data_IF_496830233615
#
_entry.id   IF_496830233615
#
_cell.length_a   1.000
_cell.length_b   1.000
_cell.length_c   1.000
_cell.angle_alpha   90.00
_cell.angle_beta   90.00
_cell.angle_gamma   90.00
#
_symmetry.space_group_name_H-M   'P 1'
#
loop_
_entity.id
_entity.type
_entity.pdbx_description
1 polymer ?
#
# COMPACT_ATOMS: atom_id res chain seq x y z
N UNK A 1 1.98 23.71 70.36
CA UNK A 1 0.63 23.73 69.47
C UNK A 1 0.49 24.54 68.50
N UNK A 2 1.31 24.65 67.29
CA UNK A 2 1.45 25.29 66.14
C UNK A 2 0.50 24.96 64.84
N UNK A 3 -0.38 25.53 64.51
CA UNK A 3 -1.21 25.01 63.59
C UNK A 3 -0.47 24.29 62.04
N UNK A 4 -1.17 23.26 61.59
CA UNK A 4 -0.59 22.73 60.43
C UNK A 4 -1.42 23.46 58.95
N UNK A 5 -0.40 23.88 58.36
CA UNK A 5 -0.88 24.83 56.98
C UNK A 5 -1.26 23.23 55.89
N UNK A 6 -2.22 23.38 55.07
CA UNK A 6 -2.68 22.82 53.94
C UNK A 6 -2.28 23.52 52.79
N UNK A 7 -1.35 22.84 51.94
CA UNK A 7 -0.78 23.56 50.83
C UNK A 7 -1.65 22.63 49.75
N UNK A 8 -2.85 23.08 49.18
CA UNK A 8 -3.62 22.82 48.10
C UNK A 8 -3.04 23.11 47.03
N UNK A 9 -2.03 22.47 46.35
CA UNK A 9 -1.59 22.85 45.16
C UNK A 9 -2.62 22.28 43.81
N UNK A 10 -2.85 22.94 43.12
CA UNK A 10 -3.43 22.86 41.80
C UNK A 10 -2.83 22.56 40.97
N UNK A 11 -2.80 21.49 40.32
CA UNK A 11 -2.07 20.88 39.05
C UNK A 11 -2.59 21.51 37.75
N UNK A 12 -2.11 22.59 37.43
CA UNK A 12 -1.80 23.19 36.31
C UNK A 12 -2.03 22.51 34.89
N UNK A 13 -2.62 22.23 33.59
CA UNK A 13 -2.52 21.55 32.37
C UNK A 13 -1.29 20.94 31.99
N UNK A 14 -0.85 20.53 31.87
CA UNK A 14 0.73 20.37 31.30
C UNK A 14 0.35 20.67 29.74
N UNK A 15 1.27 21.45 29.65
CA UNK A 15 1.48 21.98 28.41
C UNK A 15 2.24 20.87 27.74
N UNK A 16 1.40 20.44 26.85
CA UNK A 16 1.19 19.55 25.54
C UNK A 16 2.62 20.19 24.42
N UNK A 17 3.77 20.00 24.42
CA UNK A 17 4.85 20.55 23.94
C UNK A 17 4.41 20.51 22.42
N UNK A 18 3.77 21.32 21.48
CA UNK A 18 3.57 20.36 20.19
C UNK A 18 5.33 20.47 19.70
N UNK A 19 5.61 19.79 19.49
CA UNK A 19 6.94 19.42 18.59
C UNK A 19 6.49 20.35 16.93
N UNK A 20 6.62 21.41 16.88
CA UNK A 20 7.19 21.92 15.78
C UNK A 20 7.48 20.81 14.59
N UNK A 21 7.10 19.79 14.16
CA UNK A 21 7.75 19.15 12.79
C UNK A 21 7.76 20.22 11.44
N UNK A 22 8.69 20.53 11.51
CA UNK A 22 9.38 21.23 10.16
C UNK A 22 8.97 20.51 9.05
N UNK A 23 7.69 21.46 8.09
CA UNK A 23 7.43 20.61 6.77
C UNK A 23 8.34 20.08 5.91
N UNK A 24 7.80 18.51 5.55
CA UNK A 24 8.92 18.30 4.83
C UNK A 24 7.89 18.35 3.61
N UNK A 25 7.30 19.12 3.13
CA UNK A 25 6.59 19.77 1.95
C UNK A 25 7.65 20.31 1.17
N UNK A 26 7.64 19.59 -0.08
CA UNK A 26 8.70 20.33 -1.67
C UNK A 26 9.79 19.77 -0.93
N UNK A 27 10.05 19.20 0.04
CA UNK A 27 11.82 18.66 0.47
C UNK A 27 11.94 17.07 0.33
N UNK A 28 13.40 16.63 -0.33
CA UNK A 28 13.75 15.53 -0.26
C UNK A 28 13.86 15.08 1.30
N UNK A 29 13.14 13.36 1.70
CA UNK A 29 12.89 13.26 2.97
C UNK A 29 13.82 12.18 2.60
N UNK A 30 14.86 11.92 3.33
CA UNK A 30 15.62 10.38 3.94
C UNK A 30 14.92 9.54 4.97
N UNK A 31 14.68 8.40 4.53
CA UNK A 31 13.95 7.38 5.69
C UNK A 31 14.37 6.14 5.36
N UNK A 32 13.84 4.96 5.67
CA UNK A 32 14.59 3.32 5.43
C UNK A 32 13.95 2.71 4.39
N UNK A 33 14.21 2.30 3.71
CA UNK A 33 13.52 1.22 2.73
C UNK A 33 14.47 -0.35 2.83
N UNK A 34 13.45 -1.49 2.40
CA UNK A 34 14.29 -2.44 1.74
C UNK A 34 14.41 -2.74 0.45
N UNK A 35 15.79 -2.50 -0.10
CA UNK A 35 15.86 -2.66 -1.40
C UNK A 35 16.29 -3.83 -1.74
N UNK A 36 15.93 -4.19 -3.17
CA UNK A 36 15.95 -5.55 -3.89
C UNK A 36 17.47 -4.79 -4.78
N UNK A 37 18.47 -5.10 -4.27
CA UNK A 37 19.59 -4.73 -5.43
C UNK A 37 19.61 -5.47 -6.74
N UNK A 38 19.16 -7.01 -6.74
CA UNK A 38 19.32 -7.70 -7.87
C UNK A 38 18.34 -9.43 -7.66
N UNK A 39 18.17 -10.18 -8.51
CA UNK A 39 17.17 -10.98 -8.15
C UNK A 39 17.70 -12.23 -7.16
N UNK A 40 16.90 -13.07 -6.68
CA UNK A 40 17.78 -13.87 -5.92
C UNK A 40 18.45 -13.87 -4.31
N UNK A 41 18.55 -12.48 -4.18
CA UNK A 41 19.08 -12.24 -2.84
C UNK A 41 18.68 -11.64 -1.91
N UNK A 42 19.03 -11.41 -0.45
CA UNK A 42 18.32 -10.74 0.46
C UNK A 42 17.88 -9.50 0.23
N UNK A 43 17.18 -8.63 0.62
CA UNK A 43 16.30 -7.30 0.75
C UNK A 43 17.25 -6.66 2.19
N UNK A 44 17.68 -5.35 0.97
CA UNK A 44 18.75 -4.66 2.29
C UNK A 44 18.25 -3.57 2.92
N UNK A 45 18.45 -3.58 4.22
CA UNK A 45 17.44 -2.24 4.76
C UNK A 45 18.19 -1.04 4.76
N UNK A 46 18.12 0.34 3.98
CA UNK A 46 18.98 0.99 3.88
C UNK A 46 18.08 2.65 3.87
N UNK A 47 19.11 3.57 3.83
CA UNK A 47 18.40 4.93 3.83
C UNK A 47 18.53 4.90 2.17
N UNK A 48 17.15 5.81 2.22
CA UNK A 48 16.89 6.22 0.71
C UNK A 48 16.74 7.69 1.13
N UNK A 49 16.88 8.00 -0.32
CA UNK A 49 16.02 9.72 -0.11
C UNK A 49 14.83 9.12 -1.27
N UNK A 50 13.74 9.88 -1.12
CA UNK A 50 12.44 10.04 -1.44
C UNK A 50 12.08 11.62 -1.57
N UNK A 51 11.71 11.61 -3.11
CA UNK A 51 11.60 13.27 -3.87
C UNK A 51 10.47 13.83 -3.07
N UNK A 52 10.07 14.75 -3.30
CA UNK A 52 8.73 14.87 -3.31
C UNK A 52 7.79 15.16 -4.08
N UNK A 53 6.38 15.04 -4.00
CA UNK A 53 5.44 14.47 -5.10
C UNK A 53 5.50 15.90 -6.06
N UNK A 54 5.21 15.37 -8.03
CA UNK A 54 5.54 16.15 -8.75
C UNK A 54 3.73 15.78 -8.61
N UNK A 55 3.51 16.92 -10.25
CA UNK A 55 1.68 16.80 -10.54
C UNK A 55 1.04 15.61 -10.54
N UNK A 56 0.12 15.50 -9.76
CA UNK A 56 -0.73 14.02 -10.09
C UNK A 56 -0.52 13.27 -9.25
N UNK A 57 0.68 13.61 -7.91
CA UNK A 57 1.61 12.43 -7.16
C UNK A 57 1.14 12.75 -5.77
N UNK A 58 1.08 11.68 -4.72
CA UNK A 58 1.19 11.53 -3.42
C UNK A 58 2.11 10.98 -3.16
N UNK A 59 2.83 12.02 -2.11
CA UNK A 59 3.54 10.99 -1.11
C UNK A 59 3.05 10.95 0.10
N UNK A 60 3.32 9.52 0.58
CA UNK A 60 2.74 8.41 1.91
C UNK A 60 3.38 7.96 2.43
N UNK A 61 3.27 8.61 4.19
CA UNK A 61 4.30 8.03 5.14
C UNK A 61 3.36 6.28 5.20
N UNK A 62 4.17 5.90 4.86
CA UNK A 62 3.53 3.92 5.02
C UNK A 62 3.76 3.70 6.20
N UNK A 63 2.49 2.82 7.08
CA UNK A 63 2.55 2.85 8.78
C UNK A 63 2.16 1.07 8.83
N UNK A 64 1.54 0.95 7.65
CA UNK A 64 1.70 -0.64 7.30
C UNK A 64 1.65 -1.44 6.15
N UNK A 65 2.27 -2.52 5.68
CA UNK A 65 2.47 -3.38 4.30
C UNK A 65 1.75 -4.40 4.70
N UNK A 66 1.03 -5.24 4.13
CA UNK A 66 1.21 -6.82 3.82
C UNK A 66 2.57 -6.89 3.05
N UNK A 67 2.69 -8.04 3.64
CA UNK A 67 3.82 -8.88 2.63
C UNK A 67 3.13 -10.59 1.63
N UNK A 68 3.04 -9.81 -0.19
CA UNK A 68 2.70 -11.27 -1.08
C UNK A 68 3.77 -11.73 -1.24
N UNK A 69 2.75 -13.01 -1.74
CA UNK A 69 4.03 -14.20 -2.94
C UNK A 69 4.34 -13.28 -4.20
N UNK A 70 3.34 -12.39 -4.37
CA UNK A 70 3.76 -11.62 -5.49
C UNK A 70 5.80 -10.86 -5.30
N UNK A 71 5.58 -9.97 -4.52
CA UNK A 71 6.70 -9.81 -3.87
C UNK A 71 7.84 -10.98 -3.88
N UNK A 72 7.80 -12.27 -3.25
CA UNK A 72 8.66 -13.00 -3.38
C UNK A 72 8.83 -13.12 -4.86
N UNK A 73 7.79 -13.58 -5.98
CA UNK A 73 8.09 -13.69 -7.25
C UNK A 73 9.01 -13.12 -7.73
N UNK A 74 8.53 -11.49 -7.86
CA UNK A 74 9.50 -10.55 -8.55
C UNK A 74 10.84 -11.03 -7.70
N UNK A 75 11.34 -10.67 -6.27
CA UNK A 75 12.55 -11.42 -5.82
C UNK A 75 13.21 -12.50 -6.53
N UNK A 76 12.62 -13.79 -7.00
CA UNK A 76 13.09 -14.64 -7.25
C UNK A 76 13.33 -14.75 -9.00
N UNK A 77 13.50 -13.24 -9.13
CA UNK A 77 13.66 -12.85 -10.55
C UNK A 77 12.55 -13.88 -11.85
N UNK A 78 11.48 -14.66 -11.66
CA UNK A 78 10.60 -15.03 -12.74
C UNK A 78 9.42 -13.50 -12.73
N UNK A 79 9.49 -12.93 -12.64
CA UNK A 79 8.77 -11.82 -12.77
C UNK A 79 9.23 -11.32 -14.41
N UNK A 80 8.31 -10.92 -15.31
CA UNK A 80 9.17 -10.34 -16.35
C UNK A 80 9.28 -8.74 -16.53
N UNK A 81 8.57 -8.38 -15.69
CA UNK A 81 8.09 -7.12 -15.31
C UNK A 81 8.90 -6.51 -14.37
N UNK A 82 9.87 -7.25 -13.25
CA UNK A 82 10.54 -7.21 -12.48
C UNK A 82 11.84 -6.34 -12.61
N UNK A 83 11.84 -5.50 -12.22
CA UNK A 83 13.41 -4.12 -12.26
C UNK A 83 13.89 -4.18 -11.13
N UNK A 84 15.18 -4.24 -11.10
CA UNK A 84 16.44 -4.34 -10.44
C UNK A 84 17.69 -2.63 -10.50
N UNK A 85 17.81 -2.12 -9.42
CA UNK A 85 17.30 -2.18 -7.84
C UNK A 85 16.12 -1.56 -8.16
N UNK A 86 15.37 -2.23 -7.03
CA UNK A 86 13.89 -1.83 -6.83
C UNK A 86 13.52 -1.79 -5.18
N UNK A 87 12.71 -0.49 -4.79
CA UNK A 87 11.87 -0.83 -3.51
C UNK A 87 10.56 -1.65 -3.85
N UNK A 88 10.29 -2.74 -3.22
CA UNK A 88 9.10 -3.93 -3.17
C UNK A 88 8.07 -3.56 -2.53
N UNK A 89 7.24 -4.13 -2.24
CA UNK A 89 5.56 -3.80 -1.58
C UNK A 89 4.60 -3.44 -2.43
N UNK A 90 3.24 -3.87 -2.48
CA UNK A 90 2.23 -3.30 -2.77
C UNK A 90 1.12 -3.78 -2.26
N UNK A 91 1.01 -3.88 -0.57
CA UNK A 91 -0.07 -3.53 0.15
C UNK A 91 0.26 -2.95 1.15
N UNK A 92 -0.14 -2.04 1.00
CA UNK A 92 0.11 -0.83 1.44
C UNK A 92 -0.90 0.13 2.56
N UNK A 93 -0.47 0.42 3.33
CA UNK A 93 -1.74 1.40 4.05
C UNK A 93 -0.50 3.13 4.66
N UNK A 94 -0.90 3.72 4.52
CA UNK A 94 -0.23 5.18 5.09
C UNK A 94 -0.89 6.34 5.66
N UNK A 95 -0.40 7.72 6.16
CA UNK A 95 -1.14 8.73 5.90
C UNK A 95 -0.34 9.71 4.79
N UNK A 96 -1.44 10.68 3.89
CA UNK A 96 -0.89 11.25 3.25
C UNK A 96 0.10 12.81 4.16
N UNK A 97 1.48 12.64 3.51
CA UNK A 97 1.89 13.31 4.00
C UNK A 97 2.63 14.75 3.11
N UNK A 98 2.16 14.60 1.74
CA UNK A 98 2.30 15.34 0.75
C UNK A 98 1.86 15.15 -0.49
N UNK A 99 1.13 16.71 -1.28
CA UNK A 99 0.38 16.66 -2.52
C UNK A 99 1.39 17.26 -3.40
N UNK A 100 1.43 16.36 -4.65
CA UNK A 100 1.61 17.39 -6.12
C UNK A 100 0.53 18.06 -6.66
N UNK A 101 1.29 18.94 -7.11
CA UNK A 101 0.17 19.83 -8.50
C UNK A 101 -1.25 19.23 -9.08
N UNK A 102 -2.53 19.54 -8.93
CA UNK A 102 -3.45 18.76 -9.61
C UNK A 102 -3.82 17.68 -8.88
N UNK A 103 -3.65 17.31 -7.49
CA UNK A 103 -4.14 16.21 -6.85
C UNK A 103 -5.56 16.67 -6.03
N UNK A 104 -6.59 16.35 -5.88
CA UNK A 104 -7.88 16.87 -5.42
C UNK A 104 -8.78 15.58 -4.98
N UNK A 105 -8.20 14.64 -4.95
CA UNK A 105 -9.27 13.48 -4.33
C UNK A 105 -9.01 13.39 -2.75
N UNK A 106 -7.77 13.70 -2.37
CA UNK A 106 -7.26 13.17 -1.10
C UNK A 106 -5.95 14.82 -0.74
N UNK A 107 -6.02 15.01 0.54
CA UNK A 107 -4.89 16.00 1.33
C UNK A 107 -4.19 15.71 2.53
N UNK A 108 -3.29 15.96 3.11
CA UNK A 108 -2.23 15.60 3.83
C UNK A 108 -3.25 15.59 5.06
N UNK A 109 -2.74 14.56 5.94
CA UNK A 109 -3.07 13.99 7.39
C UNK A 109 -4.43 13.01 6.71
N UNK A 110 -5.07 12.45 5.46
CA UNK A 110 -5.93 11.70 5.40
C UNK A 110 -5.44 9.97 5.30
N UNK A 111 -6.05 9.21 5.94
CA UNK A 111 -5.67 7.66 5.68
C UNK A 111 -5.76 7.02 4.42
N UNK A 112 -4.88 6.47 4.02
CA UNK A 112 -5.42 5.97 2.42
C UNK A 112 -4.34 4.45 2.58
N UNK A 113 -5.05 3.05 1.74
CA UNK A 113 -5.04 2.53 1.21
C UNK A 113 -4.19 2.46 -0.31
N UNK A 114 -3.06 1.94 -0.50
CA UNK A 114 -1.84 2.01 -1.45
C UNK A 114 -2.47 0.53 -2.75
N UNK A 115 -3.16 1.48 -4.10
CA UNK A 115 -3.22 0.28 -5.51
C UNK A 115 -2.66 -0.03 -6.31
N UNK A 116 -2.04 -1.13 -6.66
CA UNK A 116 -1.08 -1.35 -7.10
C UNK A 116 -2.26 -1.77 -8.69
N UNK A 117 -3.13 -1.83 -8.67
CA UNK A 117 -4.16 -1.81 -10.13
C UNK A 117 -4.71 -0.21 -9.75
N UNK A 118 -4.54 0.84 -10.70
CA UNK A 118 -4.74 1.62 -10.46
C UNK A 118 -5.53 1.87 -11.51
N UNK A 119 -6.37 3.76 -10.49
CA UNK A 119 -7.60 3.96 -11.54
C UNK A 119 -7.88 5.41 -12.06
N UNK A 120 -7.63 5.45 -13.32
CA UNK A 120 -7.59 7.06 -13.68
C UNK A 120 -9.37 7.73 -14.43
N UNK A 121 -10.13 6.94 -13.58
CA UNK A 121 -11.21 7.34 -14.31
C UNK A 121 -11.89 7.59 -15.24
N UNK A 122 -11.24 7.82 -16.66
CA UNK A 122 -11.37 8.60 -17.55
C UNK A 122 -10.97 8.19 -18.81
N UNK A 123 -9.62 6.97 -18.68
CA UNK A 123 -9.61 6.22 -19.86
C UNK A 123 -10.58 5.13 -20.17
N UNK A 124 -10.61 4.87 -21.78
CA UNK A 124 -11.44 3.84 -22.27
C UNK A 124 -11.69 2.28 -21.57
N UNK A 125 -10.27 2.09 -20.53
CA UNK A 125 -10.30 0.76 -20.03
C UNK A 125 -11.28 1.10 -18.83
N UNK A 126 -10.85 2.09 -17.37
CA UNK A 126 -11.62 2.59 -16.41
C UNK A 126 -13.10 2.73 -16.59
N UNK A 127 -13.77 3.24 -17.72
CA UNK A 127 -14.85 3.66 -18.33
C UNK A 127 -15.94 2.42 -19.16
N UNK A 128 -14.86 1.14 -19.31
CA UNK A 128 -15.28 0.29 -20.04
C UNK A 128 -16.58 -0.64 -19.33
N UNK A 129 -16.17 -0.56 -18.11
CA UNK A 129 -16.79 -1.40 -16.91
C UNK A 129 -16.16 -3.24 -17.01
N UNK A 130 -15.35 -3.35 -18.14
CA UNK A 130 -14.88 -4.82 -18.73
C UNK A 130 -13.49 -5.20 -18.00
N UNK A 131 -12.77 -4.31 -17.89
CA UNK A 131 -10.93 -3.74 -16.99
C UNK A 131 -10.63 -3.08 -16.12
N UNK A 132 -9.75 -3.63 -15.79
CA UNK A 132 -8.96 -2.65 -14.26
C UNK A 132 -7.77 -2.42 -14.91
N UNK A 133 -7.75 -2.31 -15.89
CA UNK A 133 -6.01 -1.55 -16.69
C UNK A 133 -5.88 -0.20 -17.38
N UNK A 134 -5.98 0.50 -16.15
CA UNK A 134 -6.09 1.61 -16.63
C UNK A 134 -5.19 2.14 -17.01
N UNK A 135 -4.76 3.01 -18.60
CA UNK A 135 -3.88 2.92 -19.05
C UNK A 135 -3.20 4.15 -18.47
N UNK A 136 -3.49 5.10 -17.86
CA UNK A 136 -2.88 6.35 -17.44
C UNK A 136 -1.84 6.16 -16.49
N UNK A 137 -1.84 4.86 -15.91
CA UNK A 137 -0.41 4.46 -14.97
C UNK A 137 0.33 3.07 -15.50
N UNK A 138 -0.71 2.68 -16.05
CA UNK A 138 -0.71 0.52 -16.24
C UNK A 138 0.69 0.78 -17.15
N UNK A 139 0.74 2.11 -18.11
CA UNK A 139 2.15 2.10 -18.85
C UNK A 139 3.05 2.67 -18.69
N UNK A 140 3.24 2.58 -17.51
CA UNK A 140 4.93 2.75 -17.32
C UNK A 140 5.18 1.89 -15.98
N UNK A 141 3.83 1.66 -15.73
CA UNK A 141 4.43 0.99 -14.01
C UNK A 141 5.09 -0.41 -13.74
N UNK A 142 4.74 -1.48 -15.42
CA UNK A 142 5.76 -2.26 -15.89
C UNK A 142 7.41 -2.12 -16.02
N UNK A 143 7.20 -0.45 -16.21
CA UNK A 143 9.16 -0.32 -16.34
C UNK A 143 9.59 0.35 -15.13
N UNK A 144 8.90 0.54 -13.63
CA UNK A 144 9.07 0.59 -12.62
C UNK A 144 9.83 2.22 -12.38
N UNK A 145 8.81 3.14 -13.24
CA UNK A 145 8.85 4.16 -13.38
C UNK A 145 7.30 5.23 -12.92
N UNK A 146 7.35 6.13 -12.40
CA UNK A 146 6.19 7.06 -12.51
C UNK A 146 5.46 6.86 -13.78
N UNK A 147 4.10 7.72 -13.67
CA UNK A 147 3.81 8.25 -14.97
C UNK A 147 4.20 9.31 -16.08
N UNK A 148 5.23 9.94 -15.69
CA UNK A 148 6.33 10.74 -16.52
C UNK A 148 7.25 10.28 -16.81
N UNK A 149 7.45 9.02 -16.79
CA UNK A 149 8.51 8.35 -16.93
C UNK A 149 9.81 8.38 -16.00
N UNK A 150 10.37 8.94 -14.86
CA UNK A 150 11.35 9.00 -13.86
C UNK A 150 10.60 8.26 -12.40
N UNK A 151 11.56 8.70 -11.67
CA UNK A 151 11.85 7.97 -10.52
C UNK A 151 11.59 8.24 -9.30
N UNK A 152 11.43 8.34 -8.17
CA UNK A 152 11.60 9.00 -6.99
C UNK A 152 12.39 8.49 -5.17
N UNK A 153 13.13 7.32 -6.17
CA UNK A 153 14.00 7.03 -4.80
C UNK A 153 15.26 6.83 -5.88
N UNK A 154 15.92 7.24 -4.51
CA UNK A 154 17.66 7.61 -4.60
C UNK A 154 18.36 6.64 -3.70
N UNK A 155 19.28 5.80 -3.82
CA UNK A 155 20.07 5.60 -2.79
C UNK A 155 20.67 6.18 -2.09
N UNK A 156 20.86 6.69 -0.78
CA UNK A 156 21.66 7.44 -0.30
C UNK A 156 23.17 6.99 -0.01
N UNK A 157 23.75 6.05 -0.14
CA UNK A 157 24.76 5.18 -0.40
C UNK A 157 25.47 5.57 -1.45
N UNK A 158 24.95 5.16 -2.46
CA UNK A 158 25.20 5.48 -4.06
C UNK A 158 25.02 6.48 -4.77
N UNK A 159 23.84 7.00 -4.91
CA UNK A 159 23.44 7.82 -5.55
C UNK A 159 22.49 7.23 -6.70
N UNK A 160 22.44 5.91 -6.52
CA UNK A 160 21.89 5.17 -7.72
C UNK A 160 20.84 5.36 -7.31
N UNK A 161 19.70 5.56 -8.51
CA UNK A 161 18.23 5.75 -8.60
C UNK A 161 17.73 4.22 -8.59
N UNK A 162 16.84 3.96 -7.73
CA UNK A 162 15.74 2.99 -7.87
C UNK A 162 14.80 2.72 -8.37
N UNK A 163 14.18 1.82 -8.98
CA UNK A 163 13.00 1.67 -9.77
C UNK A 163 11.29 1.52 -8.68
N UNK A 164 10.97 2.02 -8.92
CA UNK A 164 9.08 1.62 -8.58
C UNK A 164 8.81 0.12 -8.55
N UNK A 165 8.49 -0.27 -7.84
CA UNK A 165 7.10 -1.79 -7.49
C UNK A 165 6.17 -1.17 -7.61
N UNK A 166 5.49 -1.29 -8.81
CA UNK A 166 3.84 -1.95 -9.22
C UNK A 166 3.21 -0.32 -9.05
N UNK A 167 4.06 0.70 -9.36
CA UNK A 167 3.61 1.43 -8.60
C UNK A 167 3.40 2.66 -7.22
N UNK A 168 3.74 1.26 -6.33
CA UNK A 168 3.42 1.86 -4.75
C UNK A 168 5.11 1.66 -4.21
N UNK A 169 5.71 -0.01 -4.32
CA UNK A 169 7.17 0.31 -3.54
C UNK A 169 6.67 0.64 -1.77
N UNK A 170 6.00 -0.33 -0.68
CA UNK A 170 5.46 0.05 0.05
C UNK A 170 6.68 -0.74 0.61
N UNK A 171 7.37 -1.35 0.55
CA UNK A 171 8.96 -1.94 1.68
C UNK A 171 9.58 -0.36 2.08
N UNK A 172 9.26 0.61 2.18
CA UNK A 172 9.84 1.77 2.62
C UNK A 172 8.56 2.48 3.50
N UNK A 173 9.27 3.64 4.51
CA UNK A 173 8.92 4.37 5.35
C UNK A 173 7.93 5.22 4.71
N UNK A 174 8.42 5.76 3.25
CA UNK A 174 7.84 6.71 2.81
C UNK A 174 7.68 6.13 1.12
N UNK A 175 6.71 6.60 0.33
CA UNK A 175 6.34 5.90 -0.87
C UNK A 175 5.90 7.43 -1.76
N UNK A 176 5.72 7.52 -2.91
CA UNK A 176 5.06 8.25 -3.46
C UNK A 176 4.79 7.56 -4.96
N UNK A 177 3.45 7.92 -5.17
CA UNK A 177 2.14 7.04 -6.00
C UNK A 177 1.27 8.09 -6.49
N UNK A 178 0.97 7.98 -8.01
CA UNK A 178 0.13 8.89 -8.49
C UNK A 178 -1.05 9.17 -7.56
N UNK A 179 -1.89 10.00 -8.10
CA UNK A 179 -3.07 9.88 -7.02
C UNK A 179 -4.03 8.90 -7.94
N UNK A 180 -3.94 7.89 -8.74
CA UNK A 180 -4.64 7.00 -9.30
C UNK A 180 -4.34 6.00 -8.72
N UNK A 181 -3.28 5.24 -7.85
CA UNK A 181 -2.70 4.56 -7.09
C UNK A 181 -2.79 4.89 -5.70
N UNK A 182 -3.91 5.56 -5.10
CA UNK A 182 -4.71 5.29 -4.16
C UNK A 182 -6.30 5.96 -3.45
N UNK A 183 -6.44 5.12 -2.30
CA UNK A 183 -8.22 6.03 -1.85
C UNK A 183 -8.09 6.25 -0.44
N UNK A 184 -8.71 7.17 -0.39
CA UNK A 184 -8.76 7.07 1.31
C UNK A 184 -9.88 6.65 1.87
N UNK A 185 -9.31 6.11 3.13
CA UNK A 185 -10.12 5.55 4.30
C UNK A 185 -10.27 5.86 5.37
N UNK A 186 -11.30 5.21 5.81
CA UNK A 186 -12.04 5.95 7.10
C UNK A 186 -10.79 6.16 8.43
N UNK A 187 -11.08 7.61 8.91
CA UNK A 187 -10.04 7.54 9.76
C UNK A 187 -9.74 6.43 11.19
N UNK A 188 -10.89 5.81 11.22
CA UNK A 188 -11.02 5.18 12.34
C UNK A 188 -10.93 3.45 11.87
N UNK A 189 -10.56 3.25 10.43
CA UNK A 189 -10.34 1.95 9.96
C UNK A 189 -8.75 1.45 11.00
N UNK A 190 -8.67 0.94 10.77
CA UNK A 190 -7.32 -0.43 11.44
C UNK A 190 -6.73 -0.29 10.33
N UNK A 191 -5.58 0.24 10.08
CA UNK A 191 -4.78 0.14 9.03
C UNK A 191 -4.05 -1.05 8.82
N UNK A 192 -3.21 -1.71 10.16
CA UNK A 192 -3.10 -3.07 9.89
C UNK A 192 -3.73 -3.90 9.43
N UNK A 193 -4.72 -3.98 9.06
CA UNK A 193 -5.74 -4.92 8.39
C UNK A 193 -6.18 -3.95 7.03
N UNK A 194 -6.49 -2.97 7.13
CA UNK A 194 -6.75 -2.05 6.28
C UNK A 194 -6.05 -2.33 4.73
N UNK A 195 -4.68 -2.45 4.87
CA UNK A 195 -3.60 -2.99 3.96
C UNK A 195 -3.46 -3.98 2.66
N UNK A 196 -4.12 -4.78 3.64
CA UNK A 196 -4.23 -6.07 2.37
C UNK A 196 -5.51 -5.64 1.63
N UNK A 197 -6.43 -4.87 1.97
CA UNK A 197 -7.74 -4.92 0.94
C UNK A 197 -6.68 -3.57 -0.34
N UNK A 198 -5.65 -3.74 -0.53
CA UNK A 198 -4.74 -3.25 -1.83
C UNK A 198 -4.55 -4.29 -2.72
N UNK A 199 -4.17 -5.30 -2.21
CA UNK A 199 -4.44 -6.78 -3.22
C UNK A 199 -5.34 -8.47 -2.41
N UNK A 200 -4.76 -8.78 -1.61
CA UNK A 200 -4.65 -9.97 -1.25
C UNK A 200 -6.51 -10.30 -1.41
N UNK A 201 -7.29 -9.39 -0.21
CA UNK A 201 -8.34 -9.41 -0.05
C UNK A 201 -9.60 -9.10 -1.42
N UNK A 202 -9.19 -8.02 -1.79
CA UNK A 202 -9.87 -7.83 -2.85
C UNK A 202 -9.69 -8.82 -4.21
N UNK A 203 -8.70 -9.18 -4.24
CA UNK A 203 -8.47 -10.59 -5.15
C UNK A 203 -9.11 -11.81 -5.17
N UNK A 204 -8.84 -12.55 -3.66
CA UNK A 204 -9.96 -13.31 -3.57
C UNK A 204 -11.39 -13.27 -3.48
N UNK A 205 -11.93 -12.11 -2.84
CA UNK A 205 -13.07 -11.75 -3.63
C UNK A 205 -13.51 -11.82 -4.45
N UNK A 206 -13.03 -10.34 -5.15
CA UNK A 206 -13.61 -10.79 -6.80
C UNK A 206 -13.24 -11.99 -7.36
N UNK A 207 -12.28 -13.12 -7.32
CA UNK A 207 -12.12 -14.22 -7.81
C UNK A 207 -13.70 -15.40 -7.28
N UNK A 208 -13.93 -15.12 -6.61
CA UNK A 208 -15.41 -15.47 -6.41
C UNK A 208 -16.47 -15.26 -6.65
N UNK A 209 -16.74 -13.74 -6.73
CA UNK A 209 -17.42 -12.54 -7.31
C UNK A 209 -17.97 -12.68 -8.90
N UNK A 210 -16.66 -12.19 -8.94
CA UNK A 210 -16.41 -11.74 -10.49
C UNK A 210 -16.01 -12.66 -11.36
N UNK A 211 -14.96 -13.55 -11.05
CA UNK A 211 -14.14 -14.47 -11.90
C UNK A 211 -15.22 -16.16 -11.67
N UNK A 212 -15.41 -16.51 -10.62
CA UNK A 212 -15.93 -17.39 -10.57
C UNK A 212 -17.85 -17.61 -10.69
N UNK A 213 -17.97 -15.94 -10.03
CA UNK A 213 -19.62 -15.91 -10.44
C UNK A 213 -20.18 -16.84 -9.50
N UNK A 214 -19.88 -17.27 -8.03
CA UNK A 214 -20.45 -18.19 -7.40
C UNK A 214 -21.94 -18.29 -7.36
N UNK A 215 -22.70 -19.23 -7.44
CA UNK A 215 -23.90 -18.72 -7.08
C UNK A 215 -24.60 -19.35 -5.89
N UNK A 216 -25.67 -18.77 -5.39
CA UNK A 216 -25.86 -19.40 -4.47
C UNK A 216 -26.77 -20.86 -4.15
N UNK A 217 -26.65 -21.67 -3.50
CA UNK A 217 -26.84 -22.81 -2.90
C UNK A 217 -25.87 -23.39 -3.36
N UNK A 218 -24.42 -23.03 -3.88
CA UNK A 218 -23.54 -23.77 -4.61
C UNK A 218 -22.87 -24.41 -3.18
N UNK A 219 -21.49 -25.51 -3.78
CA UNK A 219 -20.37 -25.50 -2.90
C UNK A 219 -19.76 -25.42 -3.99
N UNK A 220 -18.64 -24.91 -2.92
CA UNK A 220 -17.05 -24.56 -3.24
C UNK A 220 -16.29 -24.98 -2.30
N UNK A 221 -15.06 -25.72 -3.22
CA UNK A 221 -13.94 -25.67 -2.65
C UNK A 221 -12.85 -25.06 -2.83
N UNK A 222 -12.32 -25.36 -1.79
CA UNK A 222 -11.05 -23.53 -1.67
C UNK A 222 -9.92 -24.62 -1.44
N UNK A 223 -9.01 -24.56 -2.32
CA UNK A 223 -7.45 -24.95 -1.97
C UNK A 223 -6.36 -23.60 -1.42
N UNK A 224 -5.78 -23.73 -0.54
CA UNK A 224 -5.09 -22.79 0.43
C UNK A 224 -5.76 -21.49 0.83
N UNK A 225 -5.53 -21.67 2.75
CA UNK A 225 -6.43 -21.18 2.92
C UNK A 225 -5.44 -19.90 3.72
N UNK A 226 -4.42 -19.25 2.74
CA UNK A 226 -4.19 -17.86 3.07
C UNK A 226 -5.06 -16.46 2.99
N UNK A 227 -4.44 -15.24 2.98
CA UNK A 227 -5.28 -14.30 2.51
C UNK A 227 -6.07 -14.40 1.34
N UNK A 228 -5.60 -14.54 0.12
CA UNK A 228 -6.91 -15.00 -0.95
C UNK A 228 -7.48 -15.87 -0.67
N UNK A 229 -7.32 -16.97 -0.47
CA UNK A 229 -8.04 -18.58 0.24
C UNK A 229 -9.22 -17.86 1.08
N UNK A 230 -9.29 -17.08 2.02
CA UNK A 230 -9.90 -16.46 3.48
C UNK A 230 -10.87 -15.46 2.58
N UNK A 231 -10.40 -14.64 1.90
CA UNK A 231 -11.26 -13.76 0.92
C UNK A 231 -11.79 -14.15 0.26
N UNK A 232 -11.56 -15.52 -0.54
CA UNK A 232 -12.38 -16.63 -1.68
C UNK A 232 -13.76 -16.75 -1.01
N UNK A 233 -13.25 -17.29 0.57
CA UNK A 233 -14.82 -18.51 1.17
C UNK A 233 -15.61 -17.00 1.67
N UNK A 234 -14.70 -15.93 2.09
CA UNK A 234 -15.93 -14.73 2.12
C UNK A 234 -16.76 -14.24 1.33
N UNK A 235 -16.20 -13.79 -0.10
CA UNK A 235 -16.90 -13.67 -1.21
C UNK A 235 -17.86 -15.34 -1.27
N UNK A 236 -17.58 -16.30 -1.16
CA UNK A 236 -18.56 -17.29 -1.54
C UNK A 236 -19.55 -17.37 -0.71
N UNK A 237 -19.69 -17.13 0.93
CA UNK A 237 -20.74 -16.68 1.96
C UNK A 237 -21.34 -15.81 1.23
N UNK A 238 -21.17 -14.70 0.86
CA UNK A 238 -22.16 -13.06 0.71
C UNK A 238 -22.48 -13.71 -0.77
N UNK A 239 -21.80 -14.59 -1.68
CA UNK A 239 -22.59 -14.73 -2.82
C UNK A 239 -23.66 -16.13 -2.43
N UNK A 240 -24.14 -16.57 -1.13
CA UNK A 240 -25.05 -17.65 -0.76
C UNK A 240 -24.65 -19.06 -0.88
N UNK A 241 -23.47 -19.14 -0.55
CA UNK A 241 -22.51 -20.42 -1.23
C UNK A 241 -23.34 -21.48 -0.37
N UNK A 242 -23.88 -22.76 -0.25
CA UNK A 242 -24.84 -23.84 0.87
C UNK A 242 -23.38 -24.17 1.37
N UNK A 243 -22.36 -24.66 1.10
CA UNK A 243 -21.64 -25.27 1.47
C UNK A 243 -20.34 -24.47 1.03
N UNK A 244 -19.37 -24.76 2.10
CA UNK A 244 -17.44 -24.72 1.33
C UNK A 244 -16.94 -25.43 2.46
N UNK A 245 -16.11 -26.07 1.04
CA UNK A 245 -14.72 -26.65 1.99
C UNK A 245 -13.30 -26.12 1.71
N UNK A 246 -12.89 -25.92 2.78
CA UNK A 246 -10.90 -25.65 3.08
C UNK A 246 -10.20 -26.53 3.02
N UNK A 247 -9.54 -26.42 2.27
CA UNK A 247 -8.21 -27.41 2.16
C UNK A 247 -7.46 -27.02 2.09
N UNK A 248 -6.10 -27.14 3.24
CA UNK A 248 -4.97 -26.70 3.22
C UNK A 248 -4.02 -27.82 3.89
N UNK A 249 -3.00 -27.88 3.15
CA UNK A 249 -1.73 -28.59 4.15
C UNK A 249 -1.18 -28.32 5.22
N UNK A 250 -1.51 -26.98 5.64
CA UNK A 250 -1.01 -26.69 7.02
C UNK A 250 -2.69 -26.85 7.79
N UNK A 251 -1.91 -28.09 8.85
CA UNK A 251 -3.00 -28.21 9.66
C UNK A 251 -3.53 -27.36 10.92
N UNK A 252 -2.99 -26.05 11.17
CA UNK A 252 -3.08 -25.06 11.40
C UNK A 252 -3.98 -23.99 11.13
N UNK A 253 -4.50 -24.20 9.64
CA UNK A 253 -5.06 -23.31 9.12
C UNK A 253 -6.82 -23.56 8.75
#
# INVERSE_FOLDING_TARGET
LGPRGHCSGRVGPEKICSRTTMSTEGKTITCKAAIAWEANKPLSVEDVHVAPPREGEVRVRVTFTGLCHTDVYTLSGGDPEGAFPSILGHEGAGVVESIGEGVTDVRPGDNVILLYTAECRKCKFCTSGKTNLCQAVRATQGQGVMPDGTKRFTSARTGQELFHFMGTSTFSQYTVVSQYSLVAVDPKAPMDRTCLLGCGVTTGYGAAVYTAKIEPQSTVAIWGMGCVGLAVAYGAKERGAKRIIAIDMNPAK
#
